data_IF_166877012715
#
_entry.id   IF_166877012715
#
_cell.length_a   1.000
_cell.length_b   1.000
_cell.length_c   1.000
_cell.angle_alpha   90.00
_cell.angle_beta   90.00
_cell.angle_gamma   90.00
#
_symmetry.space_group_name_H-M   'P 1'
#
loop_
_entity.id
_entity.type
_entity.pdbx_description
1 polymer ?
#
# COMPACT_ATOMS: atom_id res chain seq x y z
N UNK A 1 -9.24 2.88 8.34
CA UNK A 1 -10.11 3.21 6.55
C UNK A 1 -9.02 2.97 5.46
N UNK A 2 -9.77 2.98 4.19
CA UNK A 2 -9.45 2.56 2.73
C UNK A 2 -9.62 3.54 2.24
N UNK A 3 -8.38 3.87 1.74
CA UNK A 3 -8.08 5.41 0.70
C UNK A 3 -6.85 4.66 -0.55
N UNK A 4 -7.63 5.54 -1.93
CA UNK A 4 -7.03 5.61 -2.99
C UNK A 4 -6.49 6.77 -2.87
N UNK A 5 -4.58 6.41 -3.01
CA UNK A 5 -4.05 7.37 -3.43
C UNK A 5 -3.02 7.13 -5.21
N UNK A 6 -3.53 7.86 -5.85
CA UNK A 6 -3.63 8.36 -6.87
C UNK A 6 -2.46 8.58 -7.64
N UNK A 7 -1.56 8.09 -8.53
CA UNK A 7 -0.35 8.60 -9.16
C UNK A 7 1.06 8.58 -8.67
N UNK A 8 1.16 7.39 -7.51
CA UNK A 8 2.27 7.56 -6.31
C UNK A 8 3.41 7.13 -7.72
N UNK A 9 3.01 6.77 -8.72
CA UNK A 9 3.82 6.53 -9.77
C UNK A 9 3.38 7.17 -11.39
N UNK A 10 4.30 7.78 -11.76
CA UNK A 10 4.14 8.22 -13.38
C UNK A 10 3.65 7.18 -14.10
N UNK A 11 3.22 7.27 -15.45
CA UNK A 11 3.27 6.11 -16.55
C UNK A 11 4.46 6.17 -16.92
N UNK A 12 5.25 6.92 -17.27
CA UNK A 12 6.87 6.58 -17.09
C UNK A 12 7.89 5.38 -16.07
N UNK A 13 7.31 5.92 -14.68
CA UNK A 13 7.95 5.22 -13.68
C UNK A 13 7.58 3.67 -13.90
N UNK A 14 6.29 3.72 -14.09
CA UNK A 14 5.70 2.15 -14.27
C UNK A 14 6.48 1.43 -15.62
N UNK A 15 6.23 2.09 -16.83
CA UNK A 15 7.04 0.95 -17.28
C UNK A 15 8.39 1.32 -17.48
N UNK A 16 9.09 1.99 -16.74
CA UNK A 16 10.78 1.56 -15.91
C UNK A 16 10.82 0.48 -14.89
N UNK A 17 9.42 0.20 -14.08
CA UNK A 17 9.52 -0.32 -12.93
C UNK A 17 8.98 -1.61 -13.74
N UNK A 18 7.96 -1.91 -14.60
CA UNK A 18 8.00 -3.10 -15.65
C UNK A 18 9.07 -3.59 -16.66
N UNK A 19 9.87 -3.11 -16.84
CA UNK A 19 10.88 -3.21 -18.12
C UNK A 19 11.99 -3.60 -17.06
N UNK A 20 12.09 -3.77 -15.61
CA UNK A 20 13.12 -4.38 -15.00
C UNK A 20 12.27 -5.29 -14.58
N UNK A 21 11.09 -5.50 -14.15
CA UNK A 21 11.02 -6.78 -13.37
C UNK A 21 10.40 -7.95 -14.15
N UNK A 22 10.16 -7.67 -15.55
CA UNK A 22 9.77 -8.75 -16.78
C UNK A 22 10.47 -9.05 -17.42
N UNK A 23 11.70 -8.40 -16.95
CA UNK A 23 13.29 -9.59 -17.21
C UNK A 23 14.00 -9.78 -16.11
N UNK A 24 12.96 -10.13 -15.37
CA UNK A 24 13.77 -11.10 -13.85
C UNK A 24 12.93 -12.42 -14.05
N UNK A 25 13.50 -13.15 -13.25
CA UNK A 25 12.86 -14.15 -12.95
C UNK A 25 11.85 -13.76 -11.99
N UNK A 26 10.73 -14.83 -12.61
CA UNK A 26 9.59 -14.88 -11.34
C UNK A 26 9.34 -16.49 -10.45
N UNK A 27 8.95 -16.68 -9.44
CA UNK A 27 9.25 -18.20 -9.02
C UNK A 27 7.80 -17.82 -8.49
N UNK A 28 6.99 -19.30 -8.04
CA UNK A 28 5.84 -19.43 -7.62
C UNK A 28 6.21 -18.74 -5.79
N UNK A 29 4.85 -17.92 -5.46
CA UNK A 29 4.55 -17.47 -4.44
C UNK A 29 4.49 -18.16 -3.04
N UNK A 30 4.43 -19.42 -3.25
CA UNK A 30 3.85 -20.13 -2.03
C UNK A 30 4.77 -20.26 -1.34
N UNK A 31 6.48 -20.11 -2.02
CA UNK A 31 7.58 -20.23 -1.26
C UNK A 31 7.76 -19.38 -0.22
N UNK A 32 7.07 -18.11 -0.31
CA UNK A 32 6.84 -16.92 1.11
C UNK A 32 5.82 -17.04 1.87
N UNK A 33 4.94 -18.03 1.76
CA UNK A 33 3.63 -17.86 2.74
C UNK A 33 3.90 -18.21 4.33
N UNK A 34 2.67 -17.88 4.78
CA UNK A 34 2.76 -18.38 6.25
C UNK A 34 1.33 -19.67 5.84
N UNK A 35 1.48 -20.60 7.04
CA UNK A 35 0.75 -21.81 7.10
C UNK A 35 -0.30 -21.51 6.53
N UNK A 36 -1.61 -20.62 6.79
CA UNK A 36 -2.50 -21.06 5.92
C UNK A 36 -2.97 -19.57 4.76
N UNK A 37 -1.89 -19.06 4.57
CA UNK A 37 -2.22 -18.68 3.12
C UNK A 37 -1.17 -19.04 2.07
N UNK A 38 -0.70 -20.40 2.18
CA UNK A 38 -0.11 -21.32 1.12
C UNK A 38 -1.59 -22.10 0.75
N UNK A 39 -2.56 -22.06 1.19
CA UNK A 39 -3.67 -22.90 0.92
C UNK A 39 -4.62 -22.79 -0.33
N UNK A 40 -4.53 -21.44 0.16
CA UNK A 40 -5.30 -20.78 -0.44
C UNK A 40 -4.52 -19.56 -1.93
N UNK A 41 -3.49 -19.53 -1.84
CA UNK A 41 -2.79 -18.70 -3.05
C UNK A 41 -2.19 -19.75 -4.15
N UNK A 42 -2.34 -18.81 -5.29
CA UNK A 42 -1.86 -19.18 -6.38
C UNK A 42 -1.25 -18.03 -7.26
N UNK A 43 -0.19 -17.65 -7.37
CA UNK A 43 0.78 -16.39 -8.02
C UNK A 43 1.91 -16.72 -8.05
N UNK A 44 2.65 -15.29 -8.72
CA UNK A 44 3.93 -15.76 -8.75
C UNK A 44 4.54 -14.55 -7.96
N UNK A 45 5.82 -14.73 -7.64
CA UNK A 45 6.33 -13.24 -6.69
C UNK A 45 8.03 -13.06 -7.47
N UNK A 46 8.21 -11.96 -7.49
CA UNK A 46 10.10 -11.64 -7.31
C UNK A 46 10.45 -12.45 -5.91
N UNK A 47 11.95 -13.01 -6.49
CA UNK A 47 12.44 -12.93 -5.17
C UNK A 47 12.96 -11.84 -4.16
N UNK A 48 12.27 -11.89 -3.07
CA UNK A 48 12.50 -10.85 -1.86
C UNK A 48 13.82 -9.78 -1.55
N UNK A 49 14.86 -10.90 -1.91
CA UNK A 49 16.46 -10.09 -1.90
C UNK A 49 16.91 -10.47 -3.11
N UNK A 50 16.29 -10.17 -4.39
CA UNK A 50 16.26 -10.47 -5.56
C UNK A 50 16.80 -8.52 -5.97
N UNK A 51 17.80 -8.71 -6.79
CA UNK A 51 17.62 -7.01 -7.60
C UNK A 51 17.23 -6.33 -7.62
N UNK A 52 15.89 -6.86 -8.92
CA UNK A 52 14.52 -6.30 -9.56
C UNK A 52 13.70 -5.40 -8.24
N UNK A 53 14.00 -6.71 -7.41
CA UNK A 53 12.88 -6.53 -6.21
C UNK A 53 13.40 -5.14 -5.56
N UNK A 54 14.96 -5.02 -4.90
CA UNK A 54 15.45 -4.26 -4.62
C UNK A 54 15.62 -2.63 -5.29
N UNK A 55 15.81 -2.69 -6.67
CA UNK A 55 15.79 -1.70 -7.16
C UNK A 55 14.26 -1.10 -7.38
N UNK A 56 13.18 -1.80 -7.78
CA UNK A 56 12.21 -1.22 -8.04
C UNK A 56 11.34 -0.55 -6.64
N UNK A 57 11.55 -1.70 -5.76
CA UNK A 57 11.35 -1.45 -4.49
C UNK A 57 11.88 0.12 -3.81
N UNK A 58 13.38 0.48 -4.42
CA UNK A 58 13.71 1.78 -4.14
C UNK A 58 13.11 2.72 -4.33
N UNK A 59 12.50 2.37 -6.27
CA UNK A 59 11.92 3.56 -6.59
C UNK A 59 10.37 4.04 -6.11
N UNK A 60 9.81 3.00 -5.46
CA UNK A 60 8.42 2.75 -5.41
C UNK A 60 8.82 3.83 -3.53
N UNK A 61 9.36 3.25 -2.61
CA UNK A 61 9.51 4.16 -1.57
C UNK A 61 10.25 5.41 -1.19
N UNK A 62 10.86 5.68 -2.63
CA UNK A 62 11.45 7.13 -2.49
C UNK A 62 10.27 8.39 -3.01
N UNK A 63 9.07 7.02 -3.95
CA UNK A 63 7.81 7.83 -4.57
C UNK A 63 6.67 8.20 -3.41
N UNK A 64 6.49 7.14 -2.75
CA UNK A 64 5.73 7.22 -1.41
C UNK A 64 6.40 8.59 -0.05
N UNK A 65 7.59 8.85 -0.20
CA UNK A 65 8.21 9.89 0.27
C UNK A 65 7.56 11.28 0.39
N UNK A 66 7.62 11.41 -0.93
CA UNK A 66 7.38 12.76 -1.49
C UNK A 66 5.80 12.77 -1.60
N UNK A 67 5.20 11.70 -1.55
CA UNK A 67 3.33 11.83 -2.01
C UNK A 67 2.83 12.28 -0.78
N UNK A 68 1.92 13.35 -0.50
CA UNK A 68 2.42 14.62 0.77
C UNK A 68 0.58 13.38 1.11
N UNK A 69 -0.18 12.58 0.85
CA UNK A 69 -1.49 12.21 1.07
C UNK A 69 -0.85 10.76 1.40
N UNK A 70 -0.07 10.56 1.10
CA UNK A 70 0.41 9.00 1.71
C UNK A 70 1.03 9.18 2.69
N UNK A 71 1.98 10.52 2.77
CA UNK A 71 2.61 10.47 4.01
C UNK A 71 1.38 11.08 5.38
N UNK A 72 0.33 12.04 5.09
CA UNK A 72 -0.65 12.40 5.80
C UNK A 72 -1.64 11.10 6.17
N UNK A 73 -2.04 10.51 5.54
CA UNK A 73 -2.68 9.36 5.56
C UNK A 73 -2.14 8.07 6.21
N UNK A 74 -0.83 7.42 5.75
CA UNK A 74 -0.30 6.91 6.44
C UNK A 74 0.78 6.93 7.70
N UNK A 75 1.24 8.28 8.07
CA UNK A 75 1.98 8.40 9.09
C UNK A 75 3.33 7.82 8.55
N UNK A 76 3.69 7.05 8.18
CA UNK A 76 4.74 5.85 8.18
C UNK A 76 5.93 5.94 9.32
N UNK A 77 6.01 5.24 10.00
CA UNK A 77 7.31 4.96 11.24
C UNK A 77 8.34 3.87 10.46
N UNK A 78 7.84 2.91 9.57
CA UNK A 78 8.65 1.78 8.93
C UNK A 78 7.68 1.27 7.67
N UNK A 79 8.33 0.97 7.08
CA UNK A 79 7.62 0.53 5.77
C UNK A 79 8.48 -0.71 5.33
N UNK A 80 7.84 -2.11 5.35
CA UNK A 80 8.13 -3.19 5.15
C UNK A 80 8.85 -3.10 3.62
N UNK A 81 9.97 -3.73 3.25
CA UNK A 81 10.36 -3.57 1.77
C UNK A 81 9.03 -3.98 1.10
N UNK A 82 9.05 -3.31 -0.03
CA UNK A 82 8.13 -3.64 -1.49
C UNK A 82 8.18 -4.70 -1.89
N UNK A 83 7.18 -5.63 -1.53
CA UNK A 83 7.31 -7.32 -2.54
C UNK A 83 6.21 -7.02 -3.66
N UNK A 84 6.61 -7.81 -4.77
CA UNK A 84 6.05 -8.19 -6.14
C UNK A 84 5.42 -9.48 -6.16
N UNK A 85 4.35 -9.27 -6.52
CA UNK A 85 3.43 -10.12 -7.31
C UNK A 85 2.88 -10.16 -8.37
N UNK A 86 2.38 -11.29 -9.11
CA UNK A 86 1.44 -11.33 -10.43
C UNK A 86 0.86 -12.70 -10.70
N UNK A 87 -0.25 -12.22 -10.52
CA UNK A 87 -1.61 -13.41 -11.40
C UNK A 87 -1.50 -13.73 -12.93
N UNK A 88 -1.75 -14.66 -13.22
CA UNK A 88 -1.90 -14.75 -15.08
C UNK A 88 -3.23 -15.42 -14.69
N UNK A 89 -4.01 -15.80 -15.75
CA UNK A 89 -4.94 -16.60 -16.32
C UNK A 89 -5.29 -18.01 -14.72
N UNK A 90 -6.13 -18.27 -14.32
CA UNK A 90 -6.59 -18.99 -13.33
C UNK A 90 -5.63 -18.95 -11.66
N UNK A 91 -5.00 -17.69 -11.78
CA UNK A 91 -4.24 -17.46 -10.66
C UNK A 91 -5.11 -16.16 -10.03
N UNK A 92 -5.20 -16.44 -8.31
CA UNK A 92 -6.02 -15.54 -7.48
C UNK A 92 -5.32 -15.93 -5.87
N UNK A 93 -5.66 -15.19 -5.00
CA UNK A 93 -5.57 -15.25 -3.34
C UNK A 93 -6.69 -15.44 -2.89
N UNK A 94 -6.89 -16.64 -1.72
CA UNK A 94 -8.52 -16.48 -1.53
C UNK A 94 -8.28 -15.78 -0.25
N UNK A 95 -9.34 -15.64 0.75
CA UNK A 95 -9.27 -15.10 1.74
C UNK A 95 -8.36 -15.11 2.61
N UNK A 96 -8.33 -14.22 3.18
CA UNK A 96 -6.79 -14.06 4.74
C UNK A 96 -7.44 -12.87 4.94
N UNK A 97 -6.02 -12.75 6.15
CA UNK A 97 -6.06 -11.53 7.43
C UNK A 97 -4.42 -11.81 7.40
N UNK A 98 -4.01 -10.35 6.80
CA UNK A 98 -2.82 -10.77 7.33
C UNK A 98 -2.02 -10.62 8.77
N UNK A 99 -0.82 -11.09 8.65
CA UNK A 99 -0.22 -11.64 10.10
C UNK A 99 0.18 -10.09 11.29
N UNK A 100 -0.33 -9.90 12.26
CA UNK A 100 -0.49 -8.45 12.88
C UNK A 100 0.92 -8.44 12.91
N UNK A 101 2.31 -9.08 13.00
CA UNK A 101 3.78 -8.78 13.02
C UNK A 101 4.66 -9.71 12.05
N UNK A 102 5.31 -8.66 11.34
CA UNK A 102 5.53 -9.54 9.88
C UNK A 102 7.71 -8.77 10.53
N UNK A 103 8.48 -10.05 10.02
CA UNK A 103 9.59 -9.79 9.78
C UNK A 103 10.07 -9.12 8.66
N UNK A 104 10.60 -8.08 8.14
CA UNK A 104 11.24 -7.57 6.77
C UNK A 104 12.27 -8.22 6.65
N UNK A 105 12.27 -9.32 4.78
CA UNK A 105 13.28 -10.26 4.85
C UNK A 105 14.63 -10.05 4.05
N UNK A 106 14.56 -8.24 4.36
CA UNK A 106 15.57 -7.82 3.43
C UNK A 106 16.66 -7.09 5.09
N UNK A 107 15.47 -6.11 5.61
CA UNK A 107 16.64 -6.02 6.94
C UNK A 107 16.39 -6.91 8.41
N UNK A 108 15.69 -7.72 8.34
CA UNK A 108 15.30 -8.60 9.25
C UNK A 108 14.44 -7.87 10.46
N UNK A 109 14.00 -6.43 9.95
CA UNK A 109 13.83 -5.85 11.13
C UNK A 109 12.01 -6.21 11.02
N UNK A 110 11.89 -6.30 12.33
CA UNK A 110 10.34 -7.04 12.85
C UNK A 110 8.96 -5.66 12.96
N UNK A 111 8.00 -5.36 12.50
CA UNK A 111 7.31 -4.21 12.64
C UNK A 111 5.45 -5.14 12.96
N UNK A 112 4.70 -3.77 13.32
CA UNK A 112 3.44 -3.99 13.86
C UNK A 112 2.37 -4.05 12.13
N UNK A 113 1.91 -4.60 11.76
CA UNK A 113 1.18 -4.13 10.25
C UNK A 113 -0.21 -3.47 10.30
N UNK A 114 0.10 -2.24 10.82
CA UNK A 114 -1.13 -1.47 10.66
C UNK A 114 -2.08 -1.24 9.74
N UNK A 115 -1.07 -0.80 8.38
CA UNK A 115 -1.96 -0.59 7.08
C UNK A 115 -1.17 -1.44 6.05
N UNK A 116 -1.82 -2.21 4.73
CA UNK A 116 -1.40 -3.24 4.20
C UNK A 116 -1.43 -2.02 2.94
N UNK A 117 -0.43 -1.73 2.21
CA UNK A 117 -0.78 -1.53 1.10
C UNK A 117 -0.43 -2.13 -0.52
N UNK A 118 -0.85 -1.75 -1.68
CA UNK A 118 -1.23 -2.55 -3.02
C UNK A 118 -0.93 -1.19 -3.87
N UNK A 119 0.40 -1.11 -4.68
CA UNK A 119 0.20 -0.73 -5.73
C UNK A 119 0.39 -1.08 -7.01
N UNK A 120 -0.56 -0.57 -7.93
CA UNK A 120 -1.14 -0.95 -9.04
C UNK A 120 0.11 -1.21 -10.45
N UNK A 121 0.48 -2.22 -11.02
CA UNK A 121 1.64 -1.79 -12.15
C UNK A 121 1.13 -2.33 -13.40
N UNK A 122 -0.04 -2.58 -13.58
CA UNK A 122 -0.82 -3.11 -14.55
C UNK A 122 -2.54 -2.07 -14.72
N UNK A 123 -2.62 -1.75 -15.70
CA UNK A 123 -3.59 -1.25 -16.54
C UNK A 123 -4.54 -2.36 -16.26
N UNK A 124 -5.78 -1.53 -15.10
CA UNK A 124 -7.29 -1.80 -15.18
C UNK A 124 -8.12 -3.05 -16.51
N UNK A 125 -7.87 -2.54 -17.81
CA UNK A 125 -8.37 -2.82 -18.66
C UNK A 125 -7.41 -4.09 -19.16
N UNK A 126 -5.73 -4.20 -18.87
CA UNK A 126 -5.04 -5.45 -19.35
C UNK A 126 -5.47 -6.86 -19.14
N UNK A 127 -6.29 -6.92 -17.89
CA UNK A 127 -6.56 -7.99 -17.25
C UNK A 127 -7.99 -8.14 -16.79
N UNK A 128 -8.50 -9.19 -17.04
CA UNK A 128 -10.23 -9.49 -16.66
C UNK A 128 -10.16 -10.15 -14.98
N UNK A 129 -11.18 -9.83 -13.98
CA UNK A 129 -10.95 -10.42 -12.35
C UNK A 129 -9.69 -10.01 -11.97
N UNK A 130 -8.78 -10.24 -11.12
CA UNK A 130 -8.12 -9.86 -10.28
C UNK A 130 -8.44 -8.25 -9.34
N UNK A 131 -9.20 -8.32 -9.02
CA UNK A 131 -9.94 -7.44 -7.94
C UNK A 131 -9.27 -7.31 -7.09
N UNK A 132 -9.27 -6.33 -5.94
CA UNK A 132 -8.01 -6.56 -4.35
C UNK A 132 -9.42 -6.56 -3.67
N UNK A 133 -10.11 -7.19 -3.22
CA UNK A 133 -11.50 -7.50 -2.37
C UNK A 133 -11.37 -7.25 -1.07
N UNK A 134 -11.39 -6.30 -0.20
CA UNK A 134 -11.74 -6.00 1.13
C UNK A 134 -12.97 -5.73 1.59
N UNK A 135 -12.89 -6.61 2.72
CA UNK A 135 -14.22 -6.48 3.89
C UNK A 135 -14.03 -5.60 4.88
N UNK A 136 -15.10 -5.29 5.07
CA UNK A 136 -15.51 -4.25 6.71
C UNK A 136 -16.77 -4.83 7.01
N UNK A 137 -16.99 -3.62 8.10
CA UNK A 137 -18.17 -3.91 8.69
C UNK A 137 -19.72 -4.18 7.95
N UNK A 138 -19.71 -3.05 7.06
CA UNK A 138 -21.05 -2.89 5.96
C UNK A 138 -21.14 -3.43 4.67
N UNK A 139 -19.73 -4.63 4.69
CA UNK A 139 -19.81 -4.98 2.99
C UNK A 139 -18.16 -4.93 2.31
N UNK A 140 -18.23 -5.82 1.41
CA UNK A 140 -17.23 -5.75 0.53
C UNK A 140 -17.17 -4.71 -0.48
N UNK A 141 -15.79 -4.05 -0.52
CA UNK A 141 -15.04 -3.27 -1.25
C UNK A 141 -14.01 -3.87 -2.57
N UNK A 142 -14.38 -3.87 -4.19
CA UNK A 142 -13.70 -4.41 -5.04
C UNK A 142 -12.89 -3.20 -5.35
N UNK A 143 -11.40 -3.75 -5.64
CA UNK A 143 -10.53 -2.65 -6.09
C UNK A 143 -9.55 -2.96 -7.34
N UNK A 144 -9.51 -2.00 -8.03
CA UNK A 144 -8.94 -2.11 -9.49
C UNK A 144 -8.43 -0.98 -9.73
N UNK A 145 -7.51 -0.24 -10.37
CA UNK A 145 -6.92 0.76 -10.09
C UNK A 145 -5.81 1.33 -11.28
N UNK A 146 -5.78 2.06 -11.88
CA UNK A 146 -5.25 2.51 -12.90
C UNK A 146 -3.61 2.26 -12.47
N UNK A 147 -2.54 1.78 -12.79
CA UNK A 147 -1.14 1.45 -13.30
C UNK A 147 -0.08 2.95 -12.34
N UNK A 148 -0.06 2.84 -11.40
CA UNK A 148 0.76 3.93 -10.48
C UNK A 148 -0.16 4.63 -9.48
N UNK A 149 -1.33 4.22 -9.28
CA UNK A 149 -2.05 4.47 -8.05
C UNK A 149 -1.97 3.19 -6.95
N UNK A 150 -1.92 3.36 -5.82
CA UNK A 150 -1.82 3.02 -4.65
C UNK A 150 -3.38 2.86 -4.34
N UNK A 151 -3.68 1.60 -3.47
CA UNK A 151 -4.68 1.48 -2.39
C UNK A 151 -4.47 0.92 -0.39
N UNK A 152 -4.68 2.15 0.13
CA UNK A 152 -3.80 1.50 1.57
C UNK A 152 -5.42 1.23 2.26
N UNK A 153 -5.05 0.48 3.16
CA UNK A 153 -6.24 -0.59 3.76
C UNK A 153 -5.88 -1.11 5.24
N UNK A 154 -6.73 -1.01 6.34
CA UNK A 154 -6.62 -1.86 7.67
C UNK A 154 -5.71 -2.88 7.10
N UNK A 155 -4.32 -3.64 7.76
CA UNK A 155 -4.11 -5.05 7.52
C UNK A 155 -4.43 -5.71 7.87
N UNK A 156 -5.64 -5.58 9.03
CA UNK A 156 -6.61 -6.72 9.89
C UNK A 156 -7.82 -7.17 9.30
N UNK A 157 -8.30 -6.20 7.99
CA UNK A 157 -9.06 -6.69 7.35
C UNK A 157 -9.16 -8.04 6.23
N UNK A 158 -10.43 -8.54 6.29
CA UNK A 158 -10.31 -9.99 5.53
C UNK A 158 -10.72 -9.93 4.05
N UNK A 159 -9.28 -10.07 3.03
CA UNK A 159 -9.41 -9.74 1.72
C UNK A 159 -8.84 -10.57 1.06
N UNK A 160 -8.96 -10.82 -0.29
CA UNK A 160 -8.78 -11.66 -1.02
C UNK A 160 -8.32 -11.03 -2.35
N UNK A 161 -7.64 -11.49 -3.47
CA UNK A 161 -7.44 -11.29 -4.91
C UNK A 161 -8.70 -11.97 -6.04
N UNK A 162 -9.22 -11.79 -5.95
CA UNK A 162 -10.05 -12.71 -7.01
C UNK A 162 -9.10 -13.44 -8.49
N UNK A 163 -9.79 -14.17 -9.21
CA UNK A 163 -9.00 -15.07 -10.27
C UNK A 163 -9.17 -14.04 -11.52
N UNK A 164 -7.93 -14.18 -11.90
CA UNK A 164 -7.79 -13.49 -13.19
C UNK A 164 -7.82 -14.74 -14.01
N UNK A 165 -8.35 -13.95 -14.90
CA UNK A 165 -9.42 -14.87 -16.45
C UNK A 165 -8.71 -14.63 -17.32
N UNK A 166 -8.47 -13.42 -17.73
CA UNK A 166 -7.48 -13.13 -18.80
C UNK A 166 -6.37 -11.98 -18.28
N UNK A 167 -5.29 -11.80 -19.57
CA UNK A 167 -4.23 -11.00 -19.80
C UNK A 167 -3.54 -11.70 -18.17
N UNK A 168 -2.44 -10.18 -17.39
CA UNK A 168 -1.57 -10.45 -16.10
C UNK A 168 -1.98 -9.29 -15.21
N UNK A 169 -2.12 -9.68 -14.24
CA UNK A 169 -2.21 -8.35 -12.90
C UNK A 169 -0.92 -8.60 -12.42
N UNK A 170 0.21 -7.12 -12.67
CA UNK A 170 1.30 -7.40 -11.69
C UNK A 170 0.99 -6.26 -10.81
N UNK A 171 1.43 -6.43 -9.36
CA UNK A 171 1.23 -5.52 -8.90
C UNK A 171 2.47 -5.37 -7.59
N UNK A 172 2.82 -3.93 -6.69
CA UNK A 172 3.47 -4.21 -5.61
C UNK A 172 2.91 -4.08 -4.25
N UNK A 173 3.09 -4.86 -3.29
CA UNK A 173 2.41 -5.04 -1.69
C UNK A 173 3.31 -5.21 -0.41
N UNK A 174 3.21 -4.30 0.42
CA UNK A 174 3.92 -4.21 1.45
C UNK A 174 2.84 -3.55 2.70
N UNK A 175 3.76 -3.62 3.89
CA UNK A 175 3.16 -3.19 5.08
C UNK A 175 3.80 -2.09 5.69
N UNK A 176 2.76 -1.18 6.55
CA UNK A 176 3.54 -0.17 6.97
C UNK A 176 3.06 -0.16 8.96
N UNK A 177 3.97 -0.13 9.31
CA UNK A 177 4.30 0.15 10.87
C UNK A 177 3.62 2.41 10.63
N UNK A 178 2.65 2.43 11.87
CA UNK A 178 2.51 3.72 11.38
C UNK A 178 3.31 4.36 12.61
N UNK A 179 3.24 5.74 12.90
CA UNK A 179 3.50 6.59 13.89
C UNK A 179 2.61 6.16 14.63
N UNK A 180 1.21 6.48 14.37
CA UNK A 180 -0.10 6.31 15.26
C UNK A 180 -0.43 5.05 14.71
N UNK A 181 -0.49 3.73 16.08
CA UNK A 181 -1.44 2.95 16.35
C UNK A 181 -3.20 2.61 15.12
N UNK A 182 -3.64 3.41 16.66
CA UNK A 182 -5.32 3.83 16.54
C UNK A 182 -5.43 4.23 14.94
N UNK A 183 -6.47 3.47 14.27
CA UNK A 183 -7.07 3.60 12.47
C UNK A 183 -7.80 5.08 13.20
N UNK A 184 -8.68 5.04 13.81
CA UNK A 184 -9.34 6.16 14.56
C UNK A 184 -8.55 7.57 14.24
N UNK A 185 -7.60 7.96 15.64
CA UNK A 185 -7.00 8.50 15.74
C UNK A 185 -5.82 9.18 14.13
N UNK A 186 -5.37 8.08 13.80
CA UNK A 186 -4.75 8.56 11.96
C UNK A 186 -5.83 8.72 11.14
N UNK A 187 -7.28 8.46 11.12
CA UNK A 187 -8.13 8.91 10.14
C UNK A 187 -8.49 10.37 10.52
N UNK A 188 -8.47 10.95 11.97
CA UNK A 188 -8.87 12.34 12.75
C UNK A 188 -7.52 12.77 12.20
N UNK A 189 -6.47 12.54 12.29
CA UNK A 189 -5.36 13.60 11.93
C UNK A 189 -5.46 13.47 10.31
N UNK A 190 -5.35 12.83 9.73
CA UNK A 190 -5.90 12.95 7.99
C UNK A 190 -6.83 13.89 7.60
N UNK A 191 -7.81 13.39 8.48
CA UNK A 191 -9.32 14.43 8.37
C UNK A 191 -8.88 15.54 8.37
N UNK A 192 -8.21 16.28 9.59
CA UNK A 192 -7.51 17.55 9.81
C UNK A 192 -6.52 18.21 8.90
N UNK A 193 -5.71 17.58 8.37
CA UNK A 193 -4.69 17.92 7.49
C UNK A 193 -5.43 18.13 6.44
N UNK A 194 -5.84 17.53 5.63
CA UNK A 194 -6.89 17.59 4.54
C UNK A 194 -7.86 19.02 4.51
N UNK A 195 -8.15 19.19 5.62
CA UNK A 195 -9.01 20.35 5.87
C UNK A 195 -8.01 21.69 6.04
N UNK A 196 -6.75 21.64 7.09
CA UNK A 196 -6.02 22.51 6.77
C UNK A 196 -5.41 23.20 5.69
N UNK A 197 -5.18 22.17 4.88
CA UNK A 197 -4.67 22.42 3.23
C UNK A 197 -6.18 23.24 2.50
N UNK A 198 -6.88 22.69 2.74
CA UNK A 198 -8.10 23.18 1.68
C UNK A 198 -8.40 24.51 2.55
N UNK A 199 -8.26 24.62 3.49
CA UNK A 199 -8.46 26.39 4.40
C UNK A 199 -7.64 27.15 3.88
N UNK A 200 -6.40 26.87 4.22
CA UNK A 200 -5.25 27.51 3.14
C UNK A 200 -5.35 27.79 2.17
N UNK A 201 -5.48 26.91 0.93
CA UNK A 201 -6.09 27.25 -0.27
C UNK A 201 -7.23 28.70 -0.32
N UNK A 202 -8.06 28.96 0.35
CA UNK A 202 -9.11 29.22 0.38
C UNK A 202 -9.23 30.67 1.37
N UNK A 203 -8.33 30.92 2.40
CA UNK A 203 -8.50 31.79 3.15
C UNK A 203 -7.00 32.61 2.69
N UNK A 204 -5.32 31.83 2.31
CA UNK A 204 -4.00 32.37 2.22
C UNK A 204 -3.51 31.21 3.19
N UNK A 205 -2.43 30.96 3.06
CA UNK A 205 -1.64 30.26 4.06
C UNK A 205 -0.98 31.70 5.64
N UNK A 206 -0.91 32.64 5.19
CA UNK A 206 -0.33 33.88 5.96
C UNK A 206 -1.91 34.03 7.22
N UNK A 207 -2.69 33.18 6.91
CA UNK A 207 -4.02 33.51 7.56
C UNK A 207 -3.58 33.15 9.49
N UNK A 208 -3.76 34.15 10.49
CA UNK A 208 -3.21 33.02 11.61
C UNK A 208 -3.63 31.96 12.40
N UNK A 209 -4.64 31.58 11.74
CA UNK A 209 -6.03 30.50 12.19
C UNK A 209 -5.43 29.23 11.15
N UNK A 210 -4.62 29.13 10.51
CA UNK A 210 -3.78 28.40 10.12
C UNK A 210 -3.12 27.56 10.18
N UNK A 211 -2.02 28.56 10.88
CA UNK A 211 -0.78 28.49 11.83
C UNK A 211 -1.35 27.49 13.02
N UNK A 212 -2.21 28.27 14.25
CA UNK A 212 -2.64 27.54 14.96
C UNK A 212 -3.24 25.94 14.82
N UNK A 213 -4.36 26.00 13.54
CA UNK A 213 -4.54 24.77 13.47
C UNK A 213 -3.56 23.84 13.04
N UNK A 214 -2.92 24.13 12.37
CA UNK A 214 -1.29 23.47 12.37
C UNK A 214 -1.00 22.99 13.23
N UNK A 215 -0.45 23.93 14.58
CA UNK A 215 0.29 23.85 15.65
C UNK A 215 -0.66 22.39 16.26
N UNK A 216 -2.07 22.50 16.46
CA UNK A 216 -3.04 21.96 17.21
C UNK A 216 -2.91 20.25 16.18
N UNK A 217 -2.86 19.93 15.22
CA UNK A 217 -2.31 18.86 14.65
C UNK A 217 -1.21 18.39 14.78
N UNK A 218 0.12 19.26 15.08
CA UNK A 218 1.31 18.68 15.46
C UNK A 218 1.68 18.26 17.18
N UNK A 219 0.22 19.00 17.69
CA UNK A 219 0.09 18.62 19.13
C UNK A 219 -0.60 17.31 19.56
N UNK A 220 -1.44 17.02 18.49
CA UNK A 220 -2.18 15.51 18.85
C UNK A 220 -1.41 14.34 17.93
N UNK A 221 -0.94 14.71 17.19
CA UNK A 221 0.48 13.63 16.72
C UNK A 221 1.40 13.53 17.21
N UNK A 222 2.16 14.40 18.23
CA UNK A 222 3.25 14.38 19.29
C UNK A 222 2.51 13.37 20.71
N UNK A 223 0.99 13.78 21.15
CA UNK A 223 0.53 12.96 22.05
C UNK A 223 0.16 11.28 21.56
N UNK A 224 0.32 11.12 19.89
CA UNK A 224 0.02 9.47 19.74
C UNK A 224 0.54 8.97 18.86
N UNK A 225 2.02 9.66 18.56
CA UNK A 225 3.00 9.01 17.87
C UNK A 225 3.57 8.28 18.60
N UNK A 226 4.25 7.25 18.22
CA UNK A 226 5.07 5.65 18.78
C UNK A 226 6.32 5.52 18.41
N UNK A 227 7.24 6.48 18.73
CA UNK A 227 8.35 6.45 18.15
C UNK A 227 9.52 6.09 18.10
#
# INVERSE_FOLDING_TARGET
>A
MMLQIPQVLTKDQVAECRAIMDAAAWVDGNTTSGFQAALAKQNQQLPQAGEAARTVGAIILAALERNPLFVSAALPRTILSPMFNRYGAGMGFGDHIDNSVRRDPVTGQTLRTDLSATLFLSEPEDYDGGELVVDDLYGSHAVKLSAGDLILYPASSLHHVTEVTRGTRTASFFWIQSLVRDDARRTLLLDMDVAIQRLSQAVGAADPSILTLTGTYHNLLRQWAEV
#
